data_IF_117127891346
#
_entry.id   IF_117127891346
#
_cell.length_a   1.000
_cell.length_b   1.000
_cell.length_c   1.000
_cell.angle_alpha   90.00
_cell.angle_beta   90.00
_cell.angle_gamma   90.00
#
_symmetry.space_group_name_H-M   'P 1'
#
loop_
_entity.id
_entity.type
_entity.pdbx_description
1 polymer ?
#
# COMPACT_ATOMS: atom_id res chain seq x y z
N UNK A 1 -11.99 -10.72 32.50
CA UNK A 1 -11.40 -11.61 31.79
C UNK A 1 -12.38 -11.61 30.52
N UNK A 2 -13.51 -11.07 30.40
CA UNK A 2 -14.35 -11.44 29.11
C UNK A 2 -14.19 -10.69 28.16
N UNK A 3 -13.43 -9.67 27.70
CA UNK A 3 -13.18 -8.57 26.89
C UNK A 3 -12.79 -9.53 25.64
N UNK A 4 -12.45 -10.73 25.68
CA UNK A 4 -11.53 -11.79 24.50
C UNK A 4 -12.61 -12.32 23.71
N UNK A 5 -13.16 -12.75 24.49
CA UNK A 5 -14.02 -14.40 23.90
C UNK A 5 -15.80 -13.34 23.29
N UNK A 6 -15.60 -13.73 22.22
CA UNK A 6 -16.39 -13.71 21.12
C UNK A 6 -16.62 -13.56 19.59
N UNK A 7 -17.40 -13.24 18.93
CA UNK A 7 -17.08 -12.83 17.70
C UNK A 7 -15.81 -12.17 16.88
N UNK A 8 -14.75 -12.60 16.97
CA UNK A 8 -12.92 -12.03 16.01
C UNK A 8 -12.94 -11.46 14.84
N UNK A 9 -13.76 -12.40 13.95
CA UNK A 9 -13.64 -12.05 12.54
C UNK A 9 -13.41 -11.20 11.79
N UNK A 10 -14.53 -10.49 12.70
CA UNK A 10 -14.23 -8.56 11.80
C UNK A 10 -12.73 -7.49 12.26
N UNK A 11 -12.60 -8.11 13.74
CA UNK A 11 -11.48 -7.55 13.39
C UNK A 11 -9.73 -8.42 13.18
N UNK A 12 -10.29 -9.06 12.65
CA UNK A 12 -8.92 -9.95 11.91
C UNK A 12 -9.28 -9.54 10.80
N UNK A 13 -9.95 -9.28 9.90
CA UNK A 13 -10.38 -8.80 8.56
C UNK A 13 -9.06 -8.14 7.99
N UNK A 14 -8.74 -8.08 6.97
CA UNK A 14 -7.86 -7.13 6.21
C UNK A 14 -8.69 -6.59 5.80
N UNK A 15 -8.43 -5.31 5.72
CA UNK A 15 -9.14 -3.90 5.00
C UNK A 15 -7.82 -3.29 4.02
N UNK A 16 -8.32 -2.54 2.68
CA UNK A 16 -7.76 -2.07 1.63
C UNK A 16 -8.02 -0.69 1.52
N UNK A 17 -6.02 -0.30 2.62
CA UNK A 17 -6.02 1.54 2.51
C UNK A 17 -5.53 2.16 1.61
N UNK A 18 -5.77 3.40 0.57
CA UNK A 18 -5.74 3.83 -0.20
C UNK A 18 -4.98 5.54 0.25
N UNK A 19 -3.44 5.47 -0.24
CA UNK A 19 -3.00 6.39 0.44
C UNK A 19 -2.32 6.97 -1.40
N UNK A 20 -2.77 8.63 -1.22
CA UNK A 20 -1.65 9.56 -2.71
C UNK A 20 -0.77 9.86 -1.65
N UNK A 21 0.41 9.74 -2.50
CA UNK A 21 1.70 9.70 -2.78
C UNK A 21 2.16 11.99 -2.80
N UNK A 22 1.70 12.00 -3.44
CA UNK A 22 1.63 13.09 -4.07
C UNK A 22 1.73 14.35 -3.02
N UNK A 23 2.93 15.02 -2.91
CA UNK A 23 3.31 16.35 -1.91
C UNK A 23 3.74 15.45 -0.67
N UNK A 24 3.46 14.25 -1.15
CA UNK A 24 3.59 13.98 0.43
C UNK A 24 5.65 13.29 1.29
N UNK A 25 5.92 13.77 2.12
CA UNK A 25 7.27 13.30 2.75
C UNK A 25 7.40 11.89 2.75
N UNK A 26 8.61 11.35 1.67
CA UNK A 26 8.54 9.91 2.00
C UNK A 26 8.73 8.76 3.50
N UNK A 27 9.59 9.59 4.16
CA UNK A 27 10.33 9.24 5.38
C UNK A 27 8.95 8.94 6.22
N UNK A 28 8.13 9.81 6.34
CA UNK A 28 6.87 10.48 6.80
C UNK A 28 5.56 9.42 6.30
N UNK A 29 5.24 9.02 5.36
CA UNK A 29 4.70 8.35 4.61
C UNK A 29 5.00 6.62 4.66
N UNK A 30 6.46 6.43 4.59
CA UNK A 30 6.60 5.22 4.68
C UNK A 30 6.47 4.69 6.36
N UNK A 31 6.90 5.29 7.53
CA UNK A 31 6.18 5.29 8.90
C UNK A 31 4.83 4.65 8.75
N UNK A 32 4.52 5.96 8.59
CA UNK A 32 2.58 5.23 8.90
C UNK A 32 2.15 4.25 8.19
N UNK A 33 2.49 4.17 6.81
CA UNK A 33 2.59 2.94 6.06
C UNK A 33 2.62 1.52 7.03
N UNK A 34 4.04 1.64 7.11
CA UNK A 34 4.49 0.32 8.26
C UNK A 34 3.82 0.38 9.23
N UNK A 35 3.18 1.02 10.22
CA UNK A 35 2.21 0.57 11.33
C UNK A 35 1.06 0.32 10.55
N UNK A 36 0.73 0.49 9.41
CA UNK A 36 -1.11 0.04 8.63
C UNK A 36 -0.48 -1.44 8.85
N UNK A 37 0.73 -2.12 8.33
CA UNK A 37 0.94 -3.17 7.74
C UNK A 37 1.24 -3.73 8.42
N UNK A 38 2.01 -3.54 9.53
CA UNK A 38 2.27 -4.78 10.96
C UNK A 38 0.94 -3.85 11.76
N UNK A 39 -0.25 -3.62 11.40
CA UNK A 39 -1.49 -3.82 12.06
C UNK A 39 -1.36 -3.21 14.00
N UNK A 40 -0.66 -2.32 14.05
CA UNK A 40 -0.24 -1.43 15.34
C UNK A 40 -1.45 -0.54 15.34
N UNK A 41 -2.51 -0.10 14.60
CA UNK A 41 -3.60 0.55 14.46
C UNK A 41 -5.04 -0.20 14.77
N UNK A 42 -4.84 -1.62 15.10
CA UNK A 42 -5.83 -2.26 15.39
C UNK A 42 -5.55 -2.67 16.85
N UNK A 43 -6.93 -2.58 18.13
CA UNK A 43 -6.46 -2.67 19.06
C UNK A 43 -6.22 -4.16 19.43
N UNK A 44 -6.26 -5.14 18.49
CA UNK A 44 -6.39 -6.24 18.52
C UNK A 44 -4.89 -6.96 18.22
N UNK A 45 -3.79 -5.98 18.42
CA UNK A 45 -2.35 -6.09 17.71
C UNK A 45 -2.00 -7.05 19.04
N UNK A 46 -1.10 -8.24 17.92
CA UNK A 46 -0.45 -8.88 18.56
C UNK A 46 1.08 -9.07 18.10
N UNK A 47 1.90 -9.15 18.93
CA UNK A 47 3.86 -9.15 17.74
C UNK A 47 3.49 -10.38 17.30
N UNK A 48 2.77 -11.54 17.89
CA UNK A 48 2.95 -12.82 17.11
C UNK A 48 1.96 -13.18 16.58
N UNK A 49 1.56 -12.58 15.79
CA UNK A 49 0.17 -12.48 15.01
C UNK A 49 0.47 -11.36 13.74
N UNK A 50 0.04 -12.36 12.18
CA UNK A 50 0.00 -10.94 11.48
C UNK A 50 -1.31 -10.24 10.81
N UNK A 51 -1.87 -9.53 11.96
CA UNK A 51 -3.31 -8.60 11.74
C UNK A 51 -3.32 -7.82 11.00
N UNK A 52 -2.37 -7.12 9.88
CA UNK A 52 -2.38 -5.70 9.60
C UNK A 52 -3.05 -6.06 8.11
N UNK A 53 -3.40 -4.81 7.84
CA UNK A 53 -4.08 -4.36 6.40
C UNK A 53 -3.16 -4.21 4.87
N UNK A 54 -3.95 -4.13 4.02
CA UNK A 54 -3.34 -3.93 2.28
C UNK A 54 -3.78 -2.45 2.82
N UNK A 55 -2.33 -2.23 1.98
CA UNK A 55 -2.37 -0.90 1.36
C UNK A 55 -1.66 -0.47 -0.03
N UNK A 56 -2.63 0.49 -0.66
CA UNK A 56 -2.37 0.91 -2.42
C UNK A 56 -2.18 2.24 -2.12
N UNK A 57 -0.92 2.48 -2.89
CA UNK A 57 -0.40 3.78 -2.96
C UNK A 57 -0.24 4.16 -4.46
N UNK A 58 -1.11 5.60 -4.67
CA UNK A 58 -1.06 6.23 -5.62
C UNK A 58 -0.17 7.41 -6.31
N UNK A 59 0.51 7.78 -7.11
CA UNK A 59 1.29 8.69 -8.06
C UNK A 59 2.76 8.54 -7.02
N UNK A 60 3.41 7.53 -6.86
CA UNK A 60 4.44 7.34 -6.04
C UNK A 60 5.54 8.19 -6.86
N UNK A 61 5.84 8.67 -8.19
CA UNK A 61 6.27 9.45 -8.76
C UNK A 61 6.30 11.33 -8.07
N UNK A 62 5.53 11.28 -7.38
CA UNK A 62 4.98 12.89 -6.75
C UNK A 62 5.79 12.56 -5.48
N UNK A 63 6.48 12.18 -5.10
CA UNK A 63 6.74 11.76 -3.35
C UNK A 63 7.62 12.88 -3.07
N UNK A 64 7.61 13.66 -2.52
CA UNK A 64 8.83 14.65 -2.23
C UNK A 64 10.48 13.88 -0.90
N UNK A 65 11.21 14.10 -0.83
CA UNK A 65 12.33 13.91 -0.05
C UNK A 65 12.58 15.02 0.76
N UNK A 66 12.82 15.51 1.49
CA UNK A 66 13.68 16.92 1.74
C UNK A 66 14.90 16.80 1.96
N UNK A 67 15.37 18.48 2.05
CA UNK A 67 16.47 18.95 1.79
C UNK A 67 17.37 18.41 0.49
N UNK A 68 19.00 18.34 0.89
CA UNK A 68 19.83 17.60 -0.21
C UNK A 68 19.92 16.24 -0.84
N UNK A 69 19.11 15.72 -0.07
CA UNK A 69 18.55 14.13 -0.09
C UNK A 69 18.51 13.64 -1.59
N UNK A 70 17.52 14.02 -2.28
CA UNK A 70 17.05 13.90 -3.79
C UNK A 70 18.60 14.09 -4.58
N UNK A 71 19.77 14.39 -4.18
CA UNK A 71 21.10 14.43 -4.99
C UNK A 71 21.99 13.58 -4.33
N UNK A 72 22.00 13.74 -2.72
CA UNK A 72 23.34 12.50 -2.31
C UNK A 72 22.59 11.24 -1.87
N UNK A 73 21.53 10.90 -2.04
CA UNK A 73 20.71 9.59 -1.62
C UNK A 73 21.36 8.64 -2.71
N UNK A 74 22.39 7.93 -2.79
CA UNK A 74 22.88 6.61 -3.41
C UNK A 74 22.39 5.16 -2.43
N UNK A 75 21.64 4.62 -3.61
CA UNK A 75 21.05 3.03 -3.39
C UNK A 75 22.36 1.91 -3.84
N UNK A 76 21.68 1.10 -3.09
CA UNK A 76 23.40 0.18 -2.86
C UNK A 76 22.92 -1.28 -3.09
N UNK A 77 23.19 -1.50 -3.71
CA UNK A 77 23.38 -3.32 -4.01
C UNK A 77 24.77 -4.07 -4.18
N UNK A 78 24.78 -5.11 -3.35
CA UNK A 78 25.90 -5.75 -3.85
C UNK A 78 25.63 -7.20 -3.88
N UNK A 79 26.23 -7.84 -4.77
CA UNK A 79 25.99 -9.19 -5.69
C UNK A 79 27.14 -10.58 -5.19
N UNK A 80 27.66 -10.06 -4.01
CA UNK A 80 28.80 -10.87 -3.27
C UNK A 80 29.58 -11.20 -3.55
N UNK A 81 30.17 -10.91 -4.83
CA UNK A 81 31.69 -11.15 -5.84
C UNK A 81 32.39 -10.01 -5.13
N UNK A 82 33.53 -9.75 -5.41
CA UNK A 82 34.74 -8.50 -5.54
C UNK A 82 34.22 -7.72 -6.67
N UNK A 83 34.38 -6.63 -6.06
CA UNK A 83 34.02 -5.53 -7.28
C UNK A 83 32.51 -5.41 -7.35
N UNK A 84 31.23 -6.74 -6.71
CA UNK A 84 29.91 -6.37 -7.54
C UNK A 84 29.12 -5.34 -6.75
N UNK A 85 29.55 -3.92 -6.23
CA UNK A 85 29.04 -3.19 -5.67
C UNK A 85 28.28 -2.13 -6.80
N UNK A 86 27.08 -2.14 -6.94
CA UNK A 86 26.05 -1.44 -7.81
C UNK A 86 25.55 -0.40 -7.07
N UNK A 87 25.69 1.00 -7.39
CA UNK A 87 25.05 1.91 -7.08
C UNK A 87 24.39 2.75 -7.92
N UNK A 88 23.02 3.12 -7.32
CA UNK A 88 22.22 3.73 -8.18
C UNK A 88 22.20 4.99 -7.24
N UNK A 89 21.76 6.50 -8.03
CA UNK A 89 21.57 7.42 -7.87
C UNK A 89 19.95 7.83 -7.50
N UNK A 90 19.45 8.33 -6.23
CA UNK A 90 18.15 8.60 -6.84
C UNK A 90 17.18 9.29 -7.45
N UNK A 91 18.03 9.87 -8.54
CA UNK A 91 17.39 10.53 -9.69
C UNK A 91 17.35 9.12 -10.80
N UNK A 92 18.19 8.72 -10.75
CA UNK A 92 17.93 7.70 -11.81
C UNK A 92 17.03 6.71 -11.68
N UNK A 93 16.55 6.03 -9.81
CA UNK A 93 16.08 5.65 -9.36
C UNK A 93 13.92 6.02 -9.75
N UNK A 94 13.84 7.18 -9.45
CA UNK A 94 12.80 8.21 -9.73
C UNK A 94 12.12 8.11 -10.84
N UNK A 95 13.40 8.04 -11.84
CA UNK A 95 12.97 7.78 -13.52
C UNK A 95 12.55 6.57 -13.92
N UNK A 96 13.55 5.36 -13.47
CA UNK A 96 13.60 3.94 -13.19
C UNK A 96 12.26 2.91 -12.97
N UNK A 97 12.36 3.34 -11.59
CA UNK A 97 11.56 2.33 -10.67
C UNK A 97 11.37 3.42 -9.87
N UNK A 98 10.36 4.42 -9.83
CA UNK A 98 9.84 5.10 -8.24
C UNK A 98 9.40 4.37 -7.21
N UNK A 99 8.72 2.87 -7.21
CA UNK A 99 7.80 2.55 -6.64
C UNK A 99 8.88 1.90 -5.64
N UNK A 100 10.11 1.38 -6.18
CA UNK A 100 10.84 0.83 -5.25
C UNK A 100 11.51 1.77 -4.04
N UNK A 101 11.26 3.02 -4.38
CA UNK A 101 12.03 4.09 -3.43
C UNK A 101 11.12 3.97 -2.14
N UNK A 102 9.54 3.71 -2.58
CA UNK A 102 8.83 3.74 -1.25
C UNK A 102 8.90 2.23 -1.06
N UNK A 103 8.84 1.45 -1.34
CA UNK A 103 8.91 -0.25 -1.05
C UNK A 103 10.20 -0.38 -0.32
N UNK A 104 11.48 0.20 -0.35
CA UNK A 104 12.95 0.20 0.70
C UNK A 104 12.49 0.76 1.53
N UNK A 105 12.15 2.02 1.47
CA UNK A 105 11.92 3.03 2.92
C UNK A 105 10.79 2.09 3.47
N UNK A 106 9.42 1.78 3.24
CA UNK A 106 8.73 0.34 3.82
C UNK A 106 9.49 -0.27 4.53
N UNK A 107 10.49 -1.43 3.58
CA UNK A 107 10.87 -2.52 4.16
C UNK A 107 11.76 -2.20 5.21
N UNK A 108 12.35 -0.79 4.93
CA UNK A 108 13.66 -0.94 6.52
C UNK A 108 12.57 -0.41 7.88
N UNK A 109 11.55 -0.04 7.30
CA UNK A 109 10.49 0.32 8.80
C UNK A 109 9.91 -0.83 9.45
N UNK A 110 9.90 -2.10 8.60
CA UNK A 110 9.31 -3.27 9.02
C UNK A 110 10.74 -4.33 10.35
N UNK A 111 9.87 -4.94 11.11
CA UNK A 111 10.86 -5.34 12.00
C UNK A 111 11.41 -6.96 10.77
N UNK A 112 12.92 -6.93 11.13
CA UNK A 112 13.61 -8.39 10.04
C UNK A 112 12.92 -9.91 10.97
N UNK A 113 11.78 -10.07 10.48
CA UNK A 113 11.78 -11.58 11.02
C UNK A 113 10.71 -12.21 9.42
N UNK A 114 10.41 -13.67 9.67
CA UNK A 114 9.72 -14.01 8.73
C UNK A 114 8.12 -13.74 8.04
N UNK A 115 7.60 -12.66 9.14
CA UNK A 115 6.06 -11.83 8.90
C UNK A 115 6.75 -10.67 7.85
N UNK A 116 7.82 -10.36 7.58
CA UNK A 116 8.33 -8.85 7.17
C UNK A 116 8.17 -9.64 5.67
N UNK A 117 8.44 -10.36 4.74
CA UNK A 117 8.02 -10.27 3.14
C UNK A 117 6.74 -10.43 2.97
N UNK A 118 5.55 -11.39 3.75
CA UNK A 118 4.32 -11.31 3.54
C UNK A 118 3.61 -9.93 4.05
N UNK A 119 4.16 -9.03 5.03
CA UNK A 119 3.79 -7.58 5.38
C UNK A 119 4.08 -6.76 4.45
N UNK A 120 5.10 -7.28 3.56
CA UNK A 120 5.69 -6.02 2.69
C UNK A 120 4.91 -6.71 1.28
N UNK A 121 4.26 -7.99 0.80
CA UNK A 121 3.38 -8.31 -0.61
C UNK A 121 2.40 -7.63 -0.26
N UNK A 122 1.70 -7.26 0.85
CA UNK A 122 0.59 -6.45 1.07
C UNK A 122 0.61 -4.66 0.54
N UNK A 123 1.90 -4.68 0.45
CA UNK A 123 2.31 -3.31 -0.08
C UNK A 123 1.71 -3.59 -1.27
N UNK A 124 1.34 -2.08 -2.59
CA UNK A 124 1.04 -1.99 -3.50
C UNK A 124 1.22 -1.08 -4.26
N UNK A 125 2.13 -0.66 -5.13
CA UNK A 125 2.08 1.14 -5.03
C UNK A 125 2.15 0.99 -6.89
N UNK A 126 2.15 2.02 -7.21
CA UNK A 126 1.59 2.58 -8.22
C UNK A 126 2.03 3.73 -8.69
N UNK A 127 2.86 4.22 -10.06
CA UNK A 127 3.38 5.22 -10.30
C UNK A 127 2.81 6.48 -10.82
N UNK A 128 1.26 5.70 -11.22
CA UNK A 128 0.12 7.04 -11.57
C UNK A 128 -0.84 6.28 -10.79
N UNK A 129 -2.38 7.26 -11.08
CA UNK A 129 -3.52 7.25 -10.32
C UNK A 129 -4.27 5.81 -10.86
N UNK A 130 -3.90 5.00 -12.10
CA UNK A 130 -4.15 4.08 -12.39
C UNK A 130 -4.16 2.93 -11.54
N UNK A 131 -5.02 2.35 -10.63
CA UNK A 131 -4.84 1.00 -9.48
C UNK A 131 -4.86 -0.11 -9.83
N UNK A 132 -5.59 -0.17 -11.31
CA UNK A 132 -5.62 -1.74 -12.24
C UNK A 132 -6.67 -2.47 -11.19
N UNK A 133 -6.79 -3.80 -10.94
CA UNK A 133 -7.35 -4.44 -10.88
C UNK A 133 -8.26 -4.18 -9.22
N UNK A 134 -7.37 -3.99 -8.59
CA UNK A 134 -7.21 -3.59 -6.94
C UNK A 134 -7.54 -2.59 -6.00
N UNK A 135 -7.95 -1.49 -7.40
CA UNK A 135 -9.01 -0.40 -7.22
C UNK A 135 -10.41 -0.91 -6.62
N UNK A 136 -10.94 -1.74 -6.96
CA UNK A 136 -12.12 -2.16 -6.66
C UNK A 136 -12.41 -2.38 -5.02
N UNK A 137 -11.30 -3.44 -4.58
CA UNK A 137 -11.50 -3.29 -3.53
C UNK A 137 -11.41 -2.24 -2.31
N UNK A 138 -10.93 -1.41 -2.43
CA UNK A 138 -10.68 -0.07 -1.45
C UNK A 138 -11.73 0.08 -0.43
N UNK A 139 -11.47 -0.31 1.27
CA UNK A 139 -12.41 0.34 1.64
C UNK A 139 -13.17 1.75 1.42
N UNK A 140 -14.53 1.45 1.51
CA UNK A 140 -15.74 2.61 1.03
C UNK A 140 -16.39 2.41 2.12
N UNK A 141 -17.12 3.67 2.49
CA UNK A 141 -18.02 4.31 3.33
C UNK A 141 -18.33 5.55 2.82
N UNK A 142 -20.14 4.97 3.40
CA UNK A 142 -21.29 6.41 3.02
C UNK A 142 -20.54 7.49 3.80
N UNK A 143 -19.94 7.54 5.42
CA UNK A 143 -19.47 8.60 6.15
C UNK A 143 -18.59 9.93 4.71
N UNK A 144 -17.60 8.90 3.93
CA UNK A 144 -16.57 9.60 3.54
C UNK A 144 -16.72 9.91 2.20
N UNK A 145 -18.40 9.75 1.59
CA UNK A 145 -19.06 9.98 0.61
C UNK A 145 -18.07 9.16 -0.54
N UNK A 146 -17.29 8.05 -0.70
CA UNK A 146 -16.06 7.51 -1.17
C UNK A 146 -17.22 6.60 -2.25
N UNK A 147 -18.15 6.22 -1.63
CA UNK A 147 -19.40 5.23 -2.07
C UNK A 147 -19.75 5.99 -3.44
N UNK A 148 -20.20 5.39 -4.55
CA UNK A 148 -20.84 6.18 -5.37
C UNK A 148 -22.45 6.24 -5.05
N UNK A 149 -23.05 7.04 -5.63
CA UNK A 149 -24.49 7.03 -5.13
C UNK A 149 -25.72 5.96 -5.21
N UNK A 150 -25.11 5.19 -6.32
CA UNK A 150 -25.95 4.15 -6.94
C UNK A 150 -25.76 3.20 -6.34
N UNK A 151 -24.35 3.14 -5.50
CA UNK A 151 -24.03 1.85 -5.02
C UNK A 151 -25.14 1.01 -4.33
N UNK A 152 -25.19 -0.28 -4.38
CA UNK A 152 -26.35 -1.08 -4.06
C UNK A 152 -25.54 -2.09 -3.43
N UNK A 153 -25.29 -2.79 -2.01
CA UNK A 153 -24.63 -3.23 -1.36
C UNK A 153 -25.04 -5.13 -1.49
N UNK A 154 -26.58 -5.03 -2.23
CA UNK A 154 -26.56 -6.46 -2.35
C UNK A 154 -26.13 -6.88 -3.76
N UNK A 155 -25.56 -6.24 -4.74
CA UNK A 155 -24.77 -7.02 -5.94
C UNK A 155 -23.48 -6.65 -5.53
N UNK A 156 -22.60 -7.90 -5.12
CA UNK A 156 -20.94 -7.74 -5.02
C UNK A 156 -20.38 -7.41 -6.44
N UNK A 157 -19.69 -6.53 -5.91
CA UNK A 157 -18.07 -5.95 -6.92
C UNK A 157 -17.81 -7.49 -7.16
N UNK A 158 -17.91 -8.59 -8.31
CA UNK A 158 -17.33 -9.50 -8.30
C UNK A 158 -16.26 -9.31 -9.44
N UNK A 159 -15.23 -9.67 -10.53
CA UNK A 159 -14.91 -9.49 -11.65
C UNK A 159 -16.13 -9.40 -12.51
N UNK A 160 -17.09 -10.40 -12.50
CA UNK A 160 -18.29 -10.49 -13.41
C UNK A 160 -19.30 -9.61 -13.42
N UNK A 161 -19.87 -9.18 -12.21
CA UNK A 161 -20.08 -7.45 -12.36
C UNK A 161 -19.68 -6.40 -12.74
N UNK A 162 -18.32 -5.97 -12.76
CA UNK A 162 -17.54 -5.31 -12.89
C UNK A 162 -17.80 -5.76 -14.38
N UNK A 163 -17.53 -6.48 -15.45
CA UNK A 163 -17.11 -6.81 -16.74
C UNK A 163 -19.31 -6.46 -17.19
N UNK A 164 -19.74 -6.76 -16.50
CA UNK A 164 -21.45 -6.26 -16.84
C UNK A 164 -21.39 -4.37 -16.98
N UNK A 165 -21.40 -4.02 -15.50
CA UNK A 165 -21.37 -2.54 -15.70
C UNK A 165 -20.16 -1.75 -16.63
N UNK A 166 -19.30 -2.34 -17.37
CA UNK A 166 -18.87 -1.92 -18.53
C UNK A 166 -19.18 -2.20 -19.49
N UNK A 167 -19.81 -3.16 -19.63
CA UNK A 167 -20.53 -3.51 -20.83
C UNK A 167 -22.02 -2.60 -21.09
N UNK A 168 -22.45 -2.50 -20.04
CA UNK A 168 -23.35 -1.62 -19.96
C UNK A 168 -23.56 0.01 -19.99
N UNK A 169 -22.50 0.74 -19.65
CA UNK A 169 -22.06 2.17 -19.76
C UNK A 169 -21.37 2.42 -21.37
N UNK A 170 -20.88 1.28 -21.82
CA UNK A 170 -20.58 1.08 -23.20
C UNK A 170 -21.95 0.73 -24.25
N UNK A 171 -22.83 0.45 -24.03
CA UNK A 171 -24.49 0.33 -24.39
C UNK A 171 -25.29 1.72 -24.34
N UNK A 172 -24.73 2.67 -23.01
CA UNK A 172 -25.61 3.61 -23.04
C UNK A 172 -25.02 5.02 -23.08
N UNK A 173 -23.74 4.86 -24.05
CA UNK A 173 -22.97 6.04 -25.07
C UNK A 173 -23.28 6.07 -25.86
#
# INVERSE_FOLDING_TARGET
>A
MSQVVGNTALAYARVWHHVDASDRILGKLAERIALVLMGKHKPIYDPSVDCGDYVIITNSRKVKVTGRKAEQLLFRKHSMFPGGLKETPYKDMMVKNPDEIIRRAVSGMLPKNKLRERRLERLKIFPAHNMGIVGANIMRSWDDGTLPPDFNPSIPTTSETLKMMREQSEKSS
#
